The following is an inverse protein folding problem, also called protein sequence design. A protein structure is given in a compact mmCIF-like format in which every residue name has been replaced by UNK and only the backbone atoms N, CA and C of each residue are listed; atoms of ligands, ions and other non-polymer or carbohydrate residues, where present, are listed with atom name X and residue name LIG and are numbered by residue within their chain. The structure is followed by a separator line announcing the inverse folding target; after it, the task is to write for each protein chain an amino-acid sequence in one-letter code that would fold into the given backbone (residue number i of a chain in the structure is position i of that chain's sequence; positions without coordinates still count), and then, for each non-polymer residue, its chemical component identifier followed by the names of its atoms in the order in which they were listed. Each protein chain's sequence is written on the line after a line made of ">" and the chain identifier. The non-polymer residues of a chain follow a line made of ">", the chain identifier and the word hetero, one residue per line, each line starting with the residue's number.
data_IF_213696924942
#
_entry.id   IF_213696924942
#
_cell.length_a   1.000
_cell.length_b   1.000
_cell.length_c   1.000
_cell.angle_alpha   90.00
_cell.angle_beta   90.00
_cell.angle_gamma   90.00
#
_symmetry.space_group_name_H-M   'P 1'
#
loop_
_entity.id
_entity.type
_entity.pdbx_description
1 polymer ?
#
# COMPACT_ATOMS: atom_id res chain seq x y z
N UNK A 1 24.61 19.96 -15.00
CA UNK A 1 23.07 20.43 -15.74
C UNK A 1 21.78 20.50 -15.21
N UNK A 2 21.43 21.51 -14.38
CA UNK A 2 20.24 21.41 -13.41
C UNK A 2 19.42 21.91 -14.30
N UNK A 3 18.31 20.78 -14.96
CA UNK A 3 17.16 21.37 -15.77
C UNK A 3 15.90 21.89 -14.42
N UNK A 4 16.40 22.89 -14.36
CA UNK A 4 14.96 23.99 -14.03
C UNK A 4 13.77 22.74 -14.29
N UNK A 5 13.26 22.37 -13.55
CA UNK A 5 11.94 21.74 -13.46
C UNK A 5 10.57 23.30 -13.91
N UNK A 6 10.65 23.57 -15.43
CA UNK A 6 9.91 24.43 -15.09
C UNK A 6 8.20 24.28 -14.43
N UNK A 7 7.71 25.07 -14.21
CA UNK A 7 6.20 25.26 -13.70
C UNK A 7 5.04 24.89 -14.38
N UNK A 8 5.13 23.87 -14.97
CA UNK A 8 4.36 23.28 -15.86
C UNK A 8 3.89 22.19 -14.88
N UNK A 9 2.40 22.46 -14.26
CA UNK A 9 2.22 22.24 -13.23
C UNK A 9 1.43 20.86 -14.39
N UNK A 10 1.21 19.44 -14.31
CA UNK A 10 0.86 18.71 -14.95
C UNK A 10 -0.28 18.12 -13.94
N UNK A 11 -0.98 18.21 -14.47
CA UNK A 11 -2.80 17.92 -13.69
C UNK A 11 -2.74 16.02 -13.49
N UNK A 12 -2.56 15.92 -12.10
CA UNK A 12 -2.75 14.03 -11.56
C UNK A 12 -4.43 14.27 -11.22
N UNK A 13 -5.18 13.45 -12.33
CA UNK A 13 -6.71 12.87 -12.31
C UNK A 13 -6.43 12.31 -11.06
N UNK A 14 -7.98 12.19 -10.59
CA UNK A 14 -8.38 11.42 -9.53
C UNK A 14 -8.11 10.08 -9.91
N UNK A 15 -7.76 9.31 -8.95
CA UNK A 15 -7.18 7.51 -9.15
C UNK A 15 -8.63 7.04 -9.20
N UNK A 16 -9.29 6.47 -10.00
CA UNK A 16 -10.32 5.71 -10.23
C UNK A 16 -10.19 4.28 -9.66
N UNK A 17 -10.77 3.35 -8.65
CA UNK A 17 -10.21 1.69 -8.38
C UNK A 17 -10.83 0.97 -9.78
N UNK A 18 -10.09 0.32 -10.52
CA UNK A 18 -10.14 -0.36 -11.45
C UNK A 18 -10.18 -1.83 -11.25
N UNK A 19 -9.50 -2.71 -10.16
CA UNK A 19 -9.66 -3.95 -9.48
C UNK A 19 -8.68 -3.86 -8.18
N UNK A 20 -8.93 -5.22 -7.98
CA UNK A 20 -8.36 -5.76 -6.70
C UNK A 20 -7.91 -6.82 -6.44
N UNK A 21 -7.15 -7.21 -5.37
CA UNK A 21 -6.86 -8.67 -5.16
C UNK A 21 -6.12 -8.69 -3.65
N UNK A 22 -6.32 -10.27 -3.14
CA UNK A 22 -6.25 -10.60 -2.12
C UNK A 22 -4.84 -11.73 -1.75
N UNK A 23 -4.03 -11.43 -1.40
CA UNK A 23 -2.79 -12.09 -1.28
C UNK A 23 -2.80 -13.17 0.50
N UNK A 24 -2.46 -14.53 0.16
CA UNK A 24 -2.96 -15.16 1.26
C UNK A 24 -1.66 -15.54 2.20
N UNK A 25 -1.80 -15.69 3.60
CA UNK A 25 -0.36 -16.67 4.10
C UNK A 25 0.38 -17.24 3.35
N UNK A 26 0.16 -17.94 2.23
CA UNK A 26 1.13 -18.55 1.28
C UNK A 26 1.87 -17.60 0.56
N UNK A 27 1.56 -16.48 -0.03
CA UNK A 27 1.62 -15.76 -0.65
C UNK A 27 1.26 -16.06 -2.39
N UNK A 28 -0.04 -16.42 -2.09
CA UNK A 28 -0.81 -17.03 -3.34
C UNK A 28 -1.69 -15.72 -3.77
N UNK A 29 -2.13 -15.43 -5.20
CA UNK A 29 -3.13 -14.52 -5.70
C UNK A 29 -4.65 -15.11 -5.37
N UNK A 30 -5.32 -14.13 -4.85
CA UNK A 30 -6.93 -14.34 -5.01
C UNK A 30 -7.37 -13.36 -5.44
N UNK A 31 -8.41 -13.50 -6.38
CA UNK A 31 -9.56 -12.51 -6.85
C UNK A 31 -10.51 -12.41 -5.83
N UNK A 32 -10.33 -12.08 -4.97
CA UNK A 32 -11.32 -12.05 -3.98
C UNK A 32 -10.98 -10.76 -2.74
N UNK A 33 -11.76 -10.85 -1.93
CA UNK A 33 -11.96 -9.52 -0.27
C UNK A 33 -11.52 -10.49 0.57
N UNK A 34 -10.51 -11.88 1.04
CA UNK A 34 -10.18 -12.28 1.50
C UNK A 34 -9.12 -11.60 2.70
N UNK A 35 -8.30 -10.37 1.79
CA UNK A 35 -7.38 -10.16 2.85
C UNK A 35 -7.99 -8.54 2.99
N UNK A 36 -9.04 -8.00 2.50
CA UNK A 36 -9.49 -7.09 2.95
C UNK A 36 -10.07 -6.96 4.60
N UNK A 37 -9.39 -5.75 5.27
CA UNK A 37 -9.71 -5.99 6.49
C UNK A 37 -10.57 -4.00 6.74
N UNK A 38 -11.09 -3.92 8.22
CA UNK A 38 -11.96 -3.25 8.46
C UNK A 38 -11.67 -2.61 9.93
N UNK A 39 -11.66 -0.36 9.45
CA UNK A 39 -11.19 -0.28 10.88
C UNK A 39 -12.47 0.73 11.13
N UNK A 40 -13.29 -0.41 11.97
CA UNK A 40 -14.57 -0.12 12.43
C UNK A 40 -14.67 1.72 13.65
N UNK A 41 -13.70 1.40 14.39
CA UNK A 41 -13.40 2.46 15.28
C UNK A 41 -12.12 3.13 15.84
N UNK A 42 -11.37 4.57 15.88
CA UNK A 42 -10.33 4.88 15.96
C UNK A 42 -10.71 5.20 17.48
N UNK A 43 -9.74 4.47 18.40
CA UNK A 43 -9.64 4.68 19.55
C UNK A 43 -9.34 6.25 20.33
N UNK A 44 -10.07 7.08 20.19
CA UNK A 44 -10.11 8.86 21.66
C UNK A 44 -9.36 8.76 22.54
N UNK A 45 -8.46 9.47 22.75
CA UNK A 45 -7.25 9.56 24.22
C UNK A 45 -6.40 8.89 23.63
N UNK A 46 -5.45 8.85 24.64
CA UNK A 46 -4.21 7.84 24.65
C UNK A 46 -4.69 6.07 24.28
N UNK A 47 -3.85 5.61 24.07
CA UNK A 47 -3.96 4.39 23.52
C UNK A 47 -2.91 3.82 24.10
N UNK A 48 -2.42 2.09 24.94
CA UNK A 48 -1.60 0.97 25.55
C UNK A 48 -1.47 -0.18 24.57
N UNK A 49 -0.64 -0.01 22.92
CA UNK A 49 -1.14 -1.02 22.48
C UNK A 49 0.27 -1.59 22.90
N UNK A 50 0.50 -2.86 22.89
CA UNK A 50 2.01 -3.42 23.67
C UNK A 50 2.51 -4.41 21.82
N UNK A 51 3.36 -3.65 21.42
CA UNK A 51 4.06 -4.03 19.98
C UNK A 51 4.53 -5.33 19.80
N UNK A 52 4.90 -5.76 21.15
CA UNK A 52 5.70 -6.29 21.57
C UNK A 52 4.70 -8.39 21.37
N UNK A 53 3.47 -8.08 22.26
CA UNK A 53 2.56 -9.16 21.79
C UNK A 53 2.25 -10.19 21.09
N UNK A 54 3.09 -11.34 21.23
CA UNK A 54 3.08 -12.50 19.60
C UNK A 54 3.98 -12.12 19.23
N UNK A 55 4.73 -11.56 19.51
CA UNK A 55 5.74 -10.43 18.05
C UNK A 55 6.80 -12.15 17.88
N UNK A 56 7.37 -12.55 18.80
CA UNK A 56 8.06 -14.24 18.45
C UNK A 56 7.17 -15.36 17.46
N UNK A 57 6.23 -15.58 17.87
CA UNK A 57 5.26 -15.84 16.93
C UNK A 57 5.11 -15.51 15.42
N UNK A 58 5.22 -14.06 15.36
CA UNK A 58 4.85 -13.47 13.60
C UNK A 58 5.34 -14.29 12.55
N UNK A 59 5.13 -14.44 11.69
CA UNK A 59 5.51 -15.02 10.42
C UNK A 59 6.11 -14.10 9.51
N UNK A 60 7.39 -14.00 9.00
CA UNK A 60 7.87 -12.98 8.13
C UNK A 60 7.36 -13.57 6.69
N UNK A 61 7.61 -12.29 6.48
CA UNK A 61 7.05 -12.36 4.66
C UNK A 61 8.28 -13.20 3.83
N UNK A 62 8.28 -13.90 3.07
CA UNK A 62 8.78 -15.03 2.26
C UNK A 62 9.73 -14.44 1.31
N UNK A 63 9.33 -13.25 0.30
CA UNK A 63 9.52 -12.93 -0.72
C UNK A 63 10.58 -11.31 -0.50
N UNK A 64 11.15 -11.10 1.15
CA UNK A 64 11.40 -9.93 0.94
C UNK A 64 12.83 -9.30 0.08
N UNK A 65 13.40 -10.27 -0.37
CA UNK A 65 14.78 -10.03 -1.04
C UNK A 65 14.33 -9.57 -2.36
N UNK A 66 13.17 -9.11 -3.09
CA UNK A 66 12.88 -8.41 -3.91
C UNK A 66 12.78 -9.22 -5.00
N UNK A 67 12.51 -10.81 -5.02
CA UNK A 67 12.05 -11.62 -6.02
C UNK A 67 10.55 -11.94 -6.63
N UNK A 68 9.94 -11.25 -5.83
CA UNK A 68 8.33 -11.35 -6.39
C UNK A 68 8.29 -9.77 -7.47
N UNK A 69 9.16 -8.76 -7.10
CA UNK A 69 8.61 -7.61 -8.05
C UNK A 69 7.52 -7.30 -8.35
N UNK A 70 6.93 -7.14 -9.93
CA UNK A 70 5.89 -7.14 -10.51
C UNK A 70 4.83 -8.30 -10.76
N UNK A 71 5.10 -9.17 -10.07
CA UNK A 71 4.47 -10.76 -10.17
C UNK A 71 3.01 -10.54 -9.52
N UNK A 72 3.02 -10.13 -9.03
CA UNK A 72 1.17 -10.66 -8.24
C UNK A 72 0.67 -9.32 -9.29
N UNK A 73 1.04 -8.14 -9.35
CA UNK A 73 0.84 -7.10 -10.58
C UNK A 73 0.29 -7.88 -11.92
N UNK A 74 1.34 -8.56 -12.02
CA UNK A 74 0.84 -9.30 -13.67
C UNK A 74 0.08 -10.52 -13.58
N UNK A 75 0.10 -11.25 -12.19
CA UNK A 75 -1.15 -12.18 -12.38
C UNK A 75 -2.42 -11.40 -12.72
N UNK A 76 -2.49 -10.28 -11.60
CA UNK A 76 -3.38 -9.66 -11.61
C UNK A 76 -3.81 -8.62 -13.23
N UNK A 77 -3.11 -8.49 -13.62
CA UNK A 77 -3.50 -7.97 -14.97
C UNK A 77 -4.02 -9.34 -15.92
N UNK A 78 -2.93 -10.31 -16.06
CA UNK A 78 -3.38 -11.64 -17.01
C UNK A 78 -5.15 -11.68 -16.36
N UNK A 79 -5.26 -11.84 -15.16
CA UNK A 79 -6.32 -12.50 -14.57
C UNK A 79 -7.62 -11.72 -14.68
N UNK A 80 -7.14 -9.99 -14.80
CA UNK A 80 -8.37 -8.91 -15.35
C UNK A 80 -8.17 -8.48 -16.58
N UNK A 81 -7.72 -8.75 -17.68
CA UNK A 81 -7.28 -7.87 -18.49
C UNK A 81 -8.72 -7.66 -19.15
N UNK A 82 -9.32 -8.54 -19.70
CA UNK A 82 -10.67 -8.20 -20.01
C UNK A 82 -11.61 -7.35 -19.61
N UNK A 83 -11.11 -7.10 -17.88
CA UNK A 83 -11.94 -5.64 -17.64
C UNK A 83 -11.26 -4.55 -17.22
N UNK A 84 -9.71 -4.46 -17.59
CA UNK A 84 -9.19 -3.62 -17.08
C UNK A 84 -8.44 -2.99 -18.85
N UNK A 85 -8.47 -3.58 -19.60
CA UNK A 85 -8.13 -3.04 -21.18
C UNK A 85 -9.80 -3.22 -22.35
N UNK A 86 -10.43 -2.59 -21.81
CA UNK A 86 -11.67 -2.12 -22.69
C UNK A 86 -11.69 -1.26 -23.30
N UNK A 87 -11.52 -0.42 -22.74
CA UNK A 87 -11.13 1.08 -23.74
C UNK A 87 -9.33 0.55 -24.37
N UNK A 88 -9.80 0.72 -25.52
CA UNK A 88 -8.40 0.30 -26.55
C UNK A 88 -7.34 1.12 -26.70
N UNK A 89 -6.79 2.06 -25.73
CA UNK A 89 -5.57 2.75 -25.90
C UNK A 89 -4.51 2.55 -24.79
N UNK A 90 -3.58 1.64 -24.88
CA UNK A 90 -2.45 1.13 -23.88
C UNK A 90 -2.11 2.14 -22.93
N UNK A 91 -2.03 1.77 -21.48
CA UNK A 91 -1.67 2.25 -20.64
C UNK A 91 0.03 2.00 -20.61
N UNK A 92 0.28 3.55 -20.70
CA UNK A 92 1.52 4.05 -20.43
C UNK A 92 2.48 3.66 -19.68
N UNK A 93 2.44 3.55 -18.52
CA UNK A 93 2.90 3.02 -17.28
C UNK A 93 2.14 2.68 -16.76
N UNK A 94 2.61 0.89 -15.93
CA UNK A 94 2.19 0.14 -15.68
C UNK A 94 2.73 -0.36 -14.47
N UNK A 95 2.72 -0.18 -12.80
CA UNK A 95 3.97 -0.12 -12.09
C UNK A 95 2.65 -0.31 -10.41
N UNK A 96 3.60 -0.23 -9.62
CA UNK A 96 3.36 -0.36 -7.88
C UNK A 96 3.32 1.26 -7.27
N UNK A 97 2.30 1.54 -6.95
CA UNK A 97 2.18 3.03 -5.98
C UNK A 97 4.16 3.14 -5.07
N UNK A 98 4.51 2.38 -4.63
CA UNK A 98 5.88 2.46 -4.09
C UNK A 98 6.72 2.93 -5.44
N UNK A 99 7.24 2.89 -6.56
CA UNK A 99 7.40 2.85 -7.69
C UNK A 99 7.71 4.43 -7.73
N UNK A 100 6.21 4.77 -8.00
CA UNK A 100 5.51 6.19 -8.04
C UNK A 100 6.23 7.38 -7.09
N UNK A 101 6.29 6.78 -5.63
CA UNK A 101 6.25 7.32 -4.15
C UNK A 101 8.24 7.60 -4.39
N UNK A 102 8.67 6.48 -4.96
CA UNK A 102 10.28 6.58 -5.22
C UNK A 102 10.67 7.33 -6.06
N UNK A 103 10.24 7.35 -7.30
CA UNK A 103 10.58 8.69 -8.01
C UNK A 103 9.49 10.20 -7.82
N UNK A 104 8.96 10.34 -6.91
CA UNK A 104 8.36 11.35 -6.69
C UNK A 104 9.35 12.14 -5.62
N UNK A 105 9.20 11.02 -4.54
CA UNK A 105 10.74 11.86 -3.65
C UNK A 105 11.74 12.07 -4.20
N UNK A 106 12.54 10.89 -5.36
CA UNK A 106 13.78 11.29 -5.55
C UNK A 106 13.80 12.96 -6.07
N UNK A 107 12.96 13.53 -6.81
CA UNK A 107 12.89 14.74 -7.08
C UNK A 107 13.43 15.73 -5.88
N UNK A 108 12.79 15.31 -5.11
CA UNK A 108 13.21 16.41 -3.06
C UNK A 108 14.38 15.97 -2.71
N UNK A 109 14.65 14.39 -2.92
CA UNK A 109 15.87 13.91 -1.88
C UNK A 109 17.07 13.43 -2.09
N UNK A 110 17.16 13.68 -3.48
CA UNK A 110 18.39 13.23 -4.37
C UNK A 110 19.04 11.66 -3.89
N UNK A 111 17.85 10.93 -3.53
CA UNK A 111 17.94 10.17 -3.07
C UNK A 111 18.46 8.63 -4.38
N UNK A 112 19.32 7.85 -4.18
CA UNK A 112 19.70 7.06 -5.19
C UNK A 112 18.36 5.76 -5.45
N UNK A 113 18.18 5.69 -6.68
CA UNK A 113 16.58 5.18 -7.55
C UNK A 113 16.67 3.92 -8.54
N UNK A 114 17.21 2.89 -8.00
CA UNK A 114 16.97 2.03 -9.52
C UNK A 114 15.67 1.49 -9.68
N UNK A 115 15.40 1.54 -10.99
CA UNK A 115 14.01 0.94 -11.41
C UNK A 115 14.35 0.34 -12.79
N UNK A 116 13.85 -0.87 -12.89
CA UNK A 116 14.11 -1.69 -14.25
C UNK A 116 12.65 -1.28 -15.09
N UNK A 117 13.01 -0.77 -16.37
CA UNK A 117 11.46 -0.98 -17.14
C UNK A 117 11.45 -1.60 -18.39
N UNK A 118 10.36 -2.37 -18.80
CA UNK A 118 10.30 -3.74 -19.91
C UNK A 118 9.22 -2.53 -20.96
N UNK A 119 8.82 -2.35 -21.90
CA UNK A 119 8.32 -2.23 -23.06
C UNK A 119 7.61 -3.50 -23.43
N UNK A 120 6.55 -3.92 -23.49
CA UNK A 120 5.33 -5.06 -23.99
C UNK A 120 3.92 -4.50 -24.11
N UNK A 121 3.56 -4.59 -25.27
CA UNK A 121 2.35 -4.85 -25.89
C UNK A 121 2.05 -3.11 -25.86
N UNK A 122 3.18 -2.47 -26.17
CA UNK A 122 2.30 -0.92 -26.29
C UNK A 122 2.48 -0.33 -24.45
N UNK A 123 3.10 -1.14 -23.48
CA UNK A 123 3.13 -0.62 -21.97
C UNK A 123 4.67 -0.49 -21.42
N UNK A 124 4.98 0.22 -20.71
CA UNK A 124 5.99 0.17 -19.80
C UNK A 124 5.65 0.02 -18.27
N UNK A 125 6.30 -1.44 -18.07
CA UNK A 125 6.20 -1.70 -16.94
C UNK A 125 7.65 -1.28 -16.01
N UNK A 126 7.48 -0.89 -14.91
CA UNK A 126 8.23 -0.30 -13.75
C UNK A 126 8.20 -1.55 -13.16
N UNK A 127 10.07 -1.41 -12.11
CA UNK A 127 9.78 -2.52 -11.21
C UNK A 127 10.80 -1.52 -10.47
N UNK A 128 10.47 -1.35 -9.31
CA UNK A 128 12.12 -0.56 -8.17
C UNK A 128 12.56 -1.79 -8.23
N UNK A 129 14.07 -1.74 -7.96
CA UNK A 129 14.70 -2.49 -7.16
C UNK A 129 15.85 -2.08 -6.45
N UNK A 130 15.39 -2.75 -5.05
CA UNK A 130 16.61 -2.67 -4.32
C UNK A 130 18.05 -2.23 -4.30
N UNK A 131 18.19 -0.67 -3.84
CA UNK A 131 19.76 -0.73 -3.88
C UNK A 131 20.58 -1.05 -2.76
N UNK A 132 22.15 -1.52 -2.62
CA UNK A 132 22.65 -1.81 -2.24
C UNK A 132 22.95 -1.32 -0.67
N UNK A 133 22.44 0.02 -0.50
CA UNK A 133 22.25 0.87 0.82
C UNK A 133 20.70 -0.04 1.40
N UNK A 134 20.01 0.21 0.59
CA UNK A 134 18.39 -0.53 1.04
C UNK A 134 18.69 -2.24 1.96
N UNK A 135 19.41 -2.51 0.83
CA UNK A 135 19.55 -4.09 1.48
C UNK A 135 20.19 -3.91 2.66
N UNK A 136 20.84 -3.66 2.79
CA UNK A 136 22.10 -3.30 3.54
C UNK A 136 21.10 -3.07 5.22
N UNK A 137 20.33 -1.88 4.53
CA UNK A 137 19.26 -1.17 6.00
C UNK A 137 18.36 -2.85 6.47
N UNK A 138 17.42 -3.25 5.37
CA UNK A 138 16.93 -4.01 5.76
C UNK A 138 17.78 -4.86 6.59
N UNK A 139 18.48 -5.73 5.78
CA UNK A 139 19.06 -6.43 7.30
C UNK A 139 20.04 -6.18 8.09
N UNK A 140 20.16 -4.86 8.71
CA UNK A 140 20.50 -4.26 9.67
C UNK A 140 19.52 -3.75 10.89
N UNK A 141 18.40 -3.70 10.15
CA UNK A 141 17.41 -3.05 11.28
C UNK A 141 17.01 -4.20 11.67
N UNK A 142 16.68 -4.29 13.00
CA UNK A 142 16.33 -5.14 13.55
C UNK A 142 14.57 -5.70 13.09
N UNK A 143 14.36 -6.67 12.59
CA UNK A 143 13.19 -7.03 11.99
C UNK A 143 11.79 -6.95 12.87
N UNK A 144 12.16 -6.30 14.10
CA UNK A 144 10.83 -6.24 15.29
C UNK A 144 10.46 -4.73 14.88
N UNK A 145 10.69 -3.64 14.19
CA UNK A 145 10.40 -2.60 13.26
C UNK A 145 8.97 -2.45 12.92
N UNK A 146 9.98 -3.71 11.80
CA UNK A 146 8.40 -4.05 10.75
C UNK A 146 7.58 -4.65 11.54
N UNK A 147 7.75 -5.23 12.27
CA UNK A 147 6.86 -6.56 12.74
C UNK A 147 5.20 -5.38 13.55
N UNK A 148 6.21 -4.69 14.65
CA UNK A 148 5.57 -3.82 14.98
C UNK A 148 4.03 -3.21 14.26
N UNK A 149 4.67 -2.41 12.80
CA UNK A 149 3.71 -1.90 11.91
C UNK A 149 2.64 -3.15 11.87
N UNK A 150 3.05 -4.15 11.75
CA UNK A 150 1.44 -5.31 11.07
C UNK A 150 0.97 -5.60 12.88
N UNK A 151 1.56 -5.30 14.11
CA UNK A 151 1.02 -5.57 14.61
C UNK A 151 0.07 -4.52 15.68
N UNK A 152 0.81 -3.19 15.02
CA UNK A 152 -0.11 -1.97 14.87
C UNK A 152 -1.76 -1.83 14.32
N UNK A 153 -1.38 -2.63 13.23
CA UNK A 153 -2.90 -2.85 12.20
C UNK A 153 -3.47 -4.50 12.62
N UNK A 154 -3.09 -5.16 13.34
CA UNK A 154 -3.47 -5.87 14.32
C UNK A 154 -4.71 -5.79 15.26
N UNK A 155 -4.39 -4.57 16.13
CA UNK A 155 -4.78 -3.79 17.24
C UNK A 155 -6.06 -3.22 16.62
N UNK A 156 -5.87 -2.69 15.61
CA UNK A 156 -6.76 -1.60 15.12
C UNK A 156 -7.81 -2.40 13.90
N UNK A 157 -7.35 -3.15 13.16
CA UNK A 157 -8.51 -3.62 11.91
C UNK A 157 -8.96 -5.21 12.23
N UNK A 158 -10.18 -5.37 11.81
CA UNK A 158 -10.67 -6.47 12.00
C UNK A 158 -11.24 -7.17 10.89
N UNK A 159 -11.19 -8.76 10.48
CA UNK A 159 -11.41 -9.56 9.58
C UNK A 159 -12.98 -8.91 8.98
N UNK A 160 -14.23 -8.52 9.56
CA UNK A 160 -15.24 -7.94 9.04
C UNK A 160 -15.65 -6.61 9.76
N UNK A 161 -16.95 -6.27 9.42
CA UNK A 161 -17.01 -4.62 10.08
C UNK A 161 -18.12 -5.27 11.32
N UNK A 162 -17.61 -3.98 12.58
CA UNK A 162 -18.90 -4.63 13.82
C UNK A 162 -17.92 -5.73 14.42
N UNK A 163 -16.62 -6.80 14.00
CA UNK A 163 -16.15 -7.61 14.84
C UNK A 163 -15.28 -7.48 15.20
N UNK A 164 -14.77 -7.59 16.94
CA UNK A 164 -13.36 -6.71 17.26
C UNK A 164 -12.42 -7.86 16.82
N UNK A 165 -11.23 -6.88 17.15
CA UNK A 165 -9.71 -7.43 16.04
C UNK A 165 -9.33 -8.82 17.05
N UNK A 166 -8.66 -10.10 16.44
CA UNK A 166 -8.38 -11.13 17.54
C UNK A 166 -7.05 -10.52 17.21
N UNK A 167 -6.69 -9.62 18.80
CA UNK A 167 -4.89 -9.78 18.75
C UNK A 167 -3.99 -10.75 19.20
N UNK A 168 -4.92 -12.36 18.90
CA UNK A 168 -4.11 -13.24 19.64
C UNK A 168 -3.51 -13.87 18.40
N UNK A 169 -4.33 -13.96 17.40
CA UNK A 169 -3.55 -14.65 16.03
C UNK A 169 -2.09 -14.21 15.64
N UNK A 170 -0.85 -15.10 15.49
CA UNK A 170 0.03 -14.58 14.88
C UNK A 170 0.29 -13.18 13.97
N UNK A 171 1.01 -12.38 14.17
CA UNK A 171 1.36 -11.31 12.61
C UNK A 171 1.43 -11.88 11.31
N UNK A 172 0.60 -12.27 10.26
CA UNK A 172 1.42 -12.81 9.11
C UNK A 172 1.77 -11.36 8.29
N UNK A 173 2.87 -11.74 7.76
CA UNK A 173 3.68 -10.38 6.98
C UNK A 173 3.32 -10.58 5.69
N UNK A 174 2.59 -11.67 5.47
CA UNK A 174 3.00 -12.62 4.04
C UNK A 174 1.11 -11.88 3.13
N UNK A 175 0.27 -11.68 4.03
CA UNK A 175 -1.26 -11.30 4.09
C UNK A 175 -0.93 -10.25 3.11
N UNK A 176 -1.64 -9.87 2.32
CA UNK A 176 -1.91 -7.85 1.67
C UNK A 176 -3.25 -8.14 0.97
N UNK A 177 -4.14 -6.70 0.80
CA UNK A 177 -4.94 -6.51 0.42
C UNK A 177 -4.14 -5.38 -0.66
N UNK A 178 -4.51 -5.26 -1.76
CA UNK A 178 -3.97 -4.76 -2.55
C UNK A 178 -5.51 -3.97 -3.68
N UNK A 179 -5.38 -2.42 -4.09
CA UNK A 179 -6.53 -2.27 -5.06
C UNK A 179 -5.35 -1.34 -6.33
N UNK A 180 -6.44 -1.73 -7.14
CA UNK A 180 -5.44 -0.98 -8.52
C UNK A 180 -6.10 0.07 -9.28
N UNK A 181 -5.51 0.95 -9.25
CA UNK A 181 -5.87 2.37 -10.14
C UNK A 181 -5.31 2.49 -11.42
N UNK A 182 -6.84 3.10 -12.08
CA UNK A 182 -5.77 4.54 -13.15
C UNK A 182 -6.03 5.59 -12.79
N UNK A 183 -5.25 6.54 -13.85
CA UNK A 183 -5.11 7.79 -13.06
C UNK A 183 -4.39 8.34 -14.79
N UNK A 184 -4.39 9.66 -14.81
CA UNK A 184 -3.44 10.37 -16.00
C UNK A 184 -2.05 11.25 -14.81
N UNK A 185 -1.22 11.27 -14.65
CA UNK A 185 -0.24 12.36 -14.90
C UNK A 185 -0.09 13.36 -16.17
N UNK A 186 -0.44 14.21 -16.26
CA UNK A 186 -0.44 14.90 -17.77
C UNK A 186 -0.82 14.19 -18.76
N UNK A 187 0.00 13.73 -19.91
CA UNK A 187 -0.51 13.36 -21.04
C UNK A 187 -0.26 11.40 -20.76
N UNK A 188 0.27 11.41 -19.11
CA UNK A 188 0.75 9.88 -19.14
C UNK A 188 -0.73 8.53 -18.22
N UNK A 189 -0.82 8.59 -18.73
CA UNK A 189 -1.84 6.90 -18.61
C UNK A 189 -0.97 5.88 -17.63
N UNK A 190 -1.22 6.10 -16.13
CA UNK A 190 -1.02 5.32 -15.33
C UNK A 190 -2.12 3.94 -14.89
N UNK A 191 -1.57 2.87 -14.73
CA UNK A 191 -1.86 1.63 -14.26
C UNK A 191 -0.81 1.77 -12.93
N UNK A 192 -1.52 1.46 -11.47
CA UNK A 192 -0.54 1.09 -10.53
C UNK A 192 -1.44 0.33 -9.41
N UNK A 193 -1.09 -0.60 -8.67
CA UNK A 193 -1.25 -1.11 -7.97
C UNK A 193 -0.95 -0.80 -6.43
N UNK A 194 -1.33 -0.68 -5.57
CA UNK A 194 -1.30 -0.08 -3.91
C UNK A 194 -1.78 -1.40 -2.72
N UNK A 195 -1.14 -1.54 -1.90
CA UNK A 195 -1.63 -2.27 -0.63
C UNK A 195 -2.47 -0.80 0.34
N UNK A 196 -3.27 -1.70 1.01
CA UNK A 196 -4.22 -0.67 1.32
C UNK A 196 -4.26 -1.48 2.62
N UNK A 197 -4.33 -1.29 3.96
CA UNK A 197 -4.22 -1.69 5.49
C UNK A 197 -5.84 -1.89 5.92
N UNK A 198 -6.90 -0.74 5.35
CA UNK A 198 -8.03 -0.80 5.78
C UNK A 198 -9.19 0.05 5.21
N UNK A 199 -10.32 -0.29 5.11
CA UNK A 199 -11.32 0.03 5.11
C UNK A 199 -12.02 0.77 6.02
N UNK A 200 -12.70 1.71 5.60
CA UNK A 200 -12.49 3.24 6.78
C UNK A 200 -14.64 2.65 6.73
N UNK A 201 -15.08 1.57 7.85
CA UNK A 201 -16.14 1.44 7.89
C UNK A 201 -16.78 3.47 8.71
N UNK A 202 -18.17 3.89 7.88
CA UNK A 202 -18.73 4.43 8.04
C UNK A 202 -20.23 4.07 8.22
N UNK A 203 -21.42 5.19 8.87
CA UNK A 203 -22.35 4.95 9.04
C UNK A 203 -23.14 4.06 7.63
N UNK A 204 -22.38 4.61 6.37
CA UNK A 204 -23.17 4.23 5.26
C UNK A 204 -22.54 2.72 4.84
N UNK A 205 -21.60 2.30 5.05
CA UNK A 205 -20.93 1.26 4.74
C UNK A 205 -21.58 -0.04 5.32
N UNK A 206 -21.93 -0.74 4.06
CA UNK A 206 -22.58 -1.96 3.83
C UNK A 206 -21.49 -3.11 4.25
N UNK A 207 -22.21 -4.29 4.50
CA UNK A 207 -21.57 -5.79 4.47
C UNK A 207 -20.60 -5.70 3.27
N UNK A 208 -19.50 -6.64 3.27
CA UNK A 208 -19.09 -6.72 1.77
C UNK A 208 -20.11 -8.05 1.34
N UNK A 209 -20.06 -8.00 0.13
CA UNK A 209 -20.93 -8.77 -0.89
C UNK A 209 -20.01 -10.29 -0.81
N UNK A 210 -21.03 -11.26 -0.09
CA UNK A 210 -20.63 -12.31 -0.08
C UNK A 210 -20.60 -12.86 -1.69
N UNK A 211 -19.51 -12.77 -2.26
CA UNK A 211 -20.13 -12.85 -4.15
C UNK A 211 -18.40 -13.33 -4.54
N UNK A 212 -18.27 -14.28 -5.24
CA UNK A 212 -17.06 -13.91 -6.33
C UNK A 212 -17.40 -13.14 -7.39
N UNK A 213 -18.31 -12.60 -8.12
CA UNK A 213 -18.62 -11.45 -9.17
C UNK A 213 -17.68 -10.11 -9.04
N UNK A 214 -16.82 -10.57 -9.65
CA UNK A 214 -15.78 -9.03 -9.89
C UNK A 214 -16.24 -7.27 -9.76
N UNK A 215 -17.12 -7.31 -10.71
CA UNK A 215 -18.32 -5.88 -10.87
C UNK A 215 -18.44 -5.68 -9.74
N UNK A 216 -19.53 -6.43 -8.88
CA UNK A 216 -19.79 -6.31 -7.96
C UNK A 216 -19.15 -6.19 -6.50
N UNK A 217 -18.04 -6.87 -6.33
CA UNK A 217 -17.21 -6.41 -5.47
C UNK A 217 -16.06 -5.07 -6.22
N UNK A 218 -15.90 -5.09 -6.81
CA UNK A 218 -15.14 -3.64 -7.50
C UNK A 218 -16.32 -2.43 -6.96
N UNK A 219 -17.75 -2.52 -7.44
CA UNK A 219 -18.68 -1.26 -7.43
C UNK A 219 -18.84 -0.98 -5.56
N UNK A 220 -18.55 -2.31 -4.54
CA UNK A 220 -18.50 -2.15 -3.52
C UNK A 220 -17.09 -1.25 -2.67
N UNK A 221 -16.17 -1.45 -2.94
CA UNK A 221 -14.74 -1.07 -3.05
C UNK A 221 -15.05 0.37 -3.47
N UNK A 222 -15.79 0.79 -4.87
CA UNK A 222 -15.62 1.92 -4.71
C UNK A 222 -16.19 2.97 -4.43
N UNK A 223 -17.41 2.63 -3.66
CA UNK A 223 -18.11 3.39 -2.87
C UNK A 223 -17.70 3.64 -1.39
N UNK A 224 -16.48 3.08 -0.81
CA UNK A 224 -16.13 3.07 0.13
C UNK A 224 -14.72 4.01 0.52
N UNK A 225 -14.52 4.39 1.49
CA UNK A 225 -13.16 4.99 1.84
C UNK A 225 -11.99 4.15 2.81
N UNK A 226 -10.75 4.20 2.60
CA UNK A 226 -9.67 3.67 2.82
C UNK A 226 -8.72 4.35 3.83
N UNK A 227 -8.33 3.62 4.61
CA UNK A 227 -7.48 3.96 5.77
C UNK A 227 -5.64 3.60 5.67
N UNK A 228 -4.90 4.43 5.77
CA UNK A 228 -3.33 3.52 6.00
C UNK A 228 -2.78 3.97 7.26
N UNK A 229 -2.37 3.14 8.12
CA UNK A 229 -1.89 2.84 9.17
C UNK A 229 0.09 3.35 9.59
N UNK A 230 0.05 4.41 10.12
CA UNK A 230 1.51 4.14 10.41
C UNK A 230 2.24 4.23 11.60
N UNK A 231 2.48 3.86 12.28
CA UNK A 231 3.69 3.66 13.48
C UNK A 231 5.08 4.71 13.24
N UNK A 232 4.87 5.55 14.06
CA UNK A 232 6.38 6.19 14.71
C UNK A 232 6.79 6.37 15.69
N UNK A 233 7.85 6.73 16.40
CA UNK A 233 8.45 6.71 17.70
C UNK A 233 8.16 8.12 18.06
N UNK A 234 7.91 8.00 19.52
CA UNK A 234 7.37 9.30 19.91
C UNK A 234 8.23 10.89 19.77
N UNK A 235 7.38 11.82 19.22
CA UNK A 235 8.32 13.24 19.41
C UNK A 235 8.44 14.07 20.48
N UNK A 236 9.40 13.99 21.39
CA UNK A 236 9.80 14.43 22.32
C UNK A 236 10.35 15.79 22.11
N UNK A 237 10.93 16.03 21.37
CA UNK A 237 11.46 17.56 21.26
C UNK A 237 10.62 18.07 19.37
N UNK A 238 11.18 19.37 19.37
CA UNK A 238 10.29 20.54 18.43
C UNK A 238 11.22 19.96 17.33
N UNK A 239 12.76 19.92 16.99
CA UNK A 239 13.51 19.55 16.21
C UNK A 239 12.99 18.01 15.46
N UNK A 240 12.29 17.25 16.14
CA UNK A 240 11.67 15.46 16.06
C UNK A 240 10.42 15.92 15.32
N UNK A 241 10.03 16.88 15.55
CA UNK A 241 8.36 17.06 15.13
C UNK A 241 8.38 17.98 13.33
N UNK A 242 9.71 18.58 13.72
CA UNK A 242 9.75 19.70 12.39
C UNK A 242 10.59 18.87 11.49
N UNK A 243 11.23 17.57 11.43
CA UNK A 243 11.82 16.35 10.80
C UNK A 243 10.63 15.55 10.20
N UNK A 244 9.81 15.14 11.56
CA UNK A 244 8.94 14.52 11.02
C UNK A 244 7.87 15.04 10.40
N UNK A 245 7.69 16.82 10.36
CA UNK A 245 6.94 17.07 9.27
C UNK A 245 7.17 16.93 8.02
N UNK A 246 8.36 17.31 7.91
CA UNK A 246 9.11 17.40 6.73
C UNK A 246 9.18 15.64 6.13
N UNK A 247 9.18 14.93 6.66
CA UNK A 247 9.50 13.31 6.19
C UNK A 247 7.92 13.03 5.95
N UNK A 248 6.55 13.42 6.37
CA UNK A 248 5.21 13.27 6.16
C UNK A 248 4.65 13.80 4.88
N UNK A 249 5.11 15.23 4.93
CA UNK A 249 4.65 16.05 3.80
C UNK A 249 5.37 14.98 2.57
N UNK A 250 6.71 14.76 2.38
CA UNK A 250 7.21 13.79 1.25
C UNK A 250 6.51 12.47 1.09
N UNK A 251 6.23 11.66 2.06
CA UNK A 251 6.17 10.72 1.81
C UNK A 251 4.71 10.23 2.07
N UNK A 252 4.13 10.55 3.01
CA UNK A 252 2.50 10.42 3.48
C UNK A 252 1.50 11.24 3.84
N UNK A 253 0.35 11.22 2.96
CA UNK A 253 -1.23 11.52 4.01
C UNK A 253 -1.57 10.59 4.29
N UNK A 254 -1.49 10.56 5.90
CA UNK A 254 -1.74 9.70 7.01
C UNK A 254 -2.49 10.72 8.26
N UNK A 255 -3.70 9.06 8.85
CA UNK A 255 -4.22 10.22 10.18
C UNK A 255 -3.14 9.45 10.96
N UNK A 256 -3.15 10.98 12.18
CA UNK A 256 -2.10 10.97 13.24
C UNK A 256 -2.95 9.80 14.23
N UNK A 257 -2.04 8.89 15.02
CA UNK A 257 -1.99 8.07 16.12
C UNK A 257 -0.80 8.17 16.40
N UNK A 258 -0.67 8.56 17.83
CA UNK A 258 0.46 8.69 18.29
C UNK A 258 0.27 7.81 19.62
N UNK A 259 1.53 6.48 19.88
CA UNK A 259 1.43 6.02 20.67
C UNK A 259 2.24 6.36 22.12
N UNK A 260 1.94 7.06 22.68
CA UNK A 260 2.68 7.29 24.19
C UNK A 260 2.98 6.16 25.20
#
# INVERSE_FOLDING_TARGET
>A
MNASIEKNTHSLTRPEIIGYMSVDVSREYHSNLSQLKYLDYVPRGKIHLDLNHGIEKAVKRTTDDNGEKITLLLKFLKNNIHYVTQDEIGWRFITYRRTLISVMCNAFNNTHVKIMASLFNNSIYLCSLETPTEMHNRLSLNGRFCAWGYKFEQYLLSDLPGIHQNIEKPVIENEEFSLFYKACLGDHKLLYGAQIDGLLVTNGTVHPPNTTDFQMNLNYLKQNSYVELKTNRLLENPRQEHNFKYVLTLNIISIKIALK
#
